data_IF_328523715954
#
_entry.id   IF_328523715954
#
_cell.length_a   1.000
_cell.length_b   1.000
_cell.length_c   1.000
_cell.angle_alpha   90.00
_cell.angle_beta   90.00
_cell.angle_gamma   90.00
#
_symmetry.space_group_name_H-M   'P 1'
#
loop_
_entity.id
_entity.type
_entity.pdbx_description
1 polymer ?
#
# COMPACT_ATOMS: atom_id res chain seq x y z
N UNK A 1 1.11 12.31 22.79
CA UNK A 1 1.71 11.00 22.30
C UNK A 1 1.22 11.07 20.87
N UNK A 2 2.42 11.38 19.73
CA UNK A 2 2.10 12.11 18.45
C UNK A 2 2.03 10.70 17.56
N UNK A 3 0.57 10.17 18.01
CA UNK A 3 0.61 8.95 17.35
C UNK A 3 0.10 9.44 15.60
N UNK A 4 -0.33 10.35 15.48
CA UNK A 4 -0.76 11.32 13.91
C UNK A 4 0.75 11.03 13.07
N UNK A 5 1.49 11.68 13.74
CA UNK A 5 3.15 11.55 13.26
C UNK A 5 3.40 9.99 12.65
N UNK A 6 3.05 9.01 13.74
CA UNK A 6 3.53 7.63 13.20
C UNK A 6 2.65 7.06 12.32
N UNK A 7 1.14 7.34 11.80
CA UNK A 7 0.53 7.45 10.72
C UNK A 7 0.64 7.94 9.44
N UNK A 8 1.57 9.05 9.38
CA UNK A 8 2.12 9.07 7.95
C UNK A 8 3.85 9.00 7.94
N UNK A 9 4.36 8.30 8.94
CA UNK A 9 5.49 7.75 8.56
C UNK A 9 6.19 7.24 7.32
N UNK A 10 5.23 5.95 7.37
CA UNK A 10 5.04 4.84 6.03
C UNK A 10 5.85 5.70 4.99
N UNK A 11 4.90 6.43 4.81
CA UNK A 11 4.58 7.35 3.42
C UNK A 11 6.15 8.45 3.05
N UNK A 12 5.84 8.58 4.21
CA UNK A 12 7.57 9.54 4.43
C UNK A 12 8.74 9.15 4.37
N UNK A 13 8.64 7.85 5.08
CA UNK A 13 10.03 7.73 4.75
C UNK A 13 10.18 6.87 3.53
N UNK A 14 9.90 6.77 2.68
CA UNK A 14 9.63 6.36 1.12
C UNK A 14 9.92 7.70 0.79
N UNK A 15 9.15 8.61 0.17
CA UNK A 15 9.23 9.56 -0.24
C UNK A 15 10.22 10.46 0.11
N UNK A 16 10.93 10.54 1.86
CA UNK A 16 12.41 10.65 2.15
C UNK A 16 13.42 9.78 1.18
N UNK A 17 13.54 8.37 0.61
CA UNK A 17 14.29 7.54 0.19
C UNK A 17 14.07 7.47 -1.47
N UNK A 18 13.41 8.91 -1.78
CA UNK A 18 13.61 8.74 -3.12
C UNK A 18 12.62 8.57 -4.36
N UNK A 19 11.39 7.63 -3.37
CA UNK A 19 11.02 6.81 -4.18
C UNK A 19 9.17 7.17 -4.45
N UNK A 20 9.33 8.93 -4.97
CA UNK A 20 7.89 9.44 -5.13
C UNK A 20 6.62 8.29 -5.42
N UNK A 21 6.68 7.77 -6.50
CA UNK A 21 5.80 7.13 -7.05
C UNK A 21 5.35 5.46 -6.51
N UNK A 22 6.24 5.22 -5.37
CA UNK A 22 6.01 3.84 -4.39
C UNK A 22 5.83 4.75 -3.11
N UNK A 23 5.52 5.99 -2.76
CA UNK A 23 5.33 6.82 -1.56
C UNK A 23 3.66 7.02 -2.08
N UNK A 24 3.37 7.27 -3.12
CA UNK A 24 1.95 7.96 -3.72
C UNK A 24 0.89 6.50 -3.49
N UNK A 25 1.75 5.37 -4.25
CA UNK A 25 0.54 4.06 -4.03
C UNK A 25 1.01 3.73 -2.60
N UNK A 26 1.94 3.81 -1.86
CA UNK A 26 1.63 3.13 -0.29
C UNK A 26 0.53 3.99 0.48
N UNK A 27 0.56 5.77 0.01
CA UNK A 27 -0.37 6.34 1.20
C UNK A 27 -1.68 6.15 0.39
N UNK A 28 -1.48 5.61 -1.05
CA UNK A 28 -3.35 4.97 -1.57
C UNK A 28 -3.61 4.26 -0.84
N UNK A 29 -3.02 3.10 -0.42
CA UNK A 29 -2.75 1.67 0.25
C UNK A 29 -3.33 1.95 1.96
N UNK A 30 -2.45 2.81 2.16
CA UNK A 30 -2.52 3.22 3.64
C UNK A 30 -3.46 3.63 4.42
N UNK A 31 -3.66 4.93 3.70
CA UNK A 31 -5.17 5.61 3.81
C UNK A 31 -6.38 4.85 4.51
N UNK A 32 -7.14 3.87 3.61
CA UNK A 32 -8.18 2.91 3.06
C UNK A 32 -7.51 1.85 4.33
N UNK A 33 -6.49 1.58 4.22
CA UNK A 33 -6.19 0.23 5.52
C UNK A 33 -6.52 0.92 6.92
N UNK A 34 -5.99 2.16 7.26
CA UNK A 34 -6.42 2.91 8.84
C UNK A 34 -7.61 3.04 8.61
N UNK A 35 -8.40 3.56 7.59
CA UNK A 35 -10.04 4.10 8.01
C UNK A 35 -10.86 2.39 7.91
N UNK A 36 -10.69 1.80 7.64
CA UNK A 36 -11.39 0.60 6.77
C UNK A 36 -11.40 -0.24 8.15
N UNK A 37 -10.15 -0.55 8.70
CA UNK A 37 -9.63 -2.31 9.19
C UNK A 37 -9.48 -1.71 10.56
N UNK A 38 -9.29 -0.17 11.66
CA UNK A 38 -9.34 -0.67 12.25
C UNK A 38 -8.38 -1.70 13.41
N UNK A 39 -7.43 -2.33 12.22
CA UNK A 39 -6.66 -3.43 12.93
C UNK A 39 -6.78 -4.89 11.61
N UNK A 40 -8.36 -5.09 11.39
CA UNK A 40 -8.67 -6.35 10.64
C UNK A 40 -8.89 -6.18 9.53
N UNK A 41 -9.01 -5.22 8.86
CA UNK A 41 -8.83 -5.45 6.81
C UNK A 41 -7.91 -5.69 6.37
N UNK A 42 -6.67 -6.01 6.89
CA UNK A 42 -5.33 -6.66 6.13
C UNK A 42 -5.08 -7.86 5.34
N UNK A 43 -6.04 -9.14 5.91
CA UNK A 43 -6.07 -10.10 4.60
C UNK A 43 -6.57 -9.65 3.40
N UNK A 44 -7.39 -9.09 3.30
CA UNK A 44 -8.33 -8.74 2.11
C UNK A 44 -7.38 -8.33 0.79
N UNK A 45 -6.75 -7.11 1.40
CA UNK A 45 -5.97 -6.22 0.52
C UNK A 45 -5.02 -7.15 0.18
N UNK A 46 -4.19 -7.74 1.00
CA UNK A 46 -3.20 -8.81 0.82
C UNK A 46 -3.56 -9.76 -0.90
N UNK A 47 -4.71 -10.15 -0.25
CA UNK A 47 -5.31 -11.33 -1.15
C UNK A 47 -5.83 -10.27 -2.77
N UNK A 48 -6.34 -9.22 -2.63
CA UNK A 48 -6.62 -8.51 -3.29
C UNK A 48 -5.42 -7.60 -4.57
N UNK A 49 -3.97 -7.93 -3.68
CA UNK A 49 -3.12 -7.14 -4.51
C UNK A 49 -1.99 -8.60 -4.93
N UNK A 50 -2.15 -9.78 -4.71
CA UNK A 50 -1.39 -10.62 -5.15
C UNK A 50 -2.06 -11.19 -6.34
N UNK A 51 -3.97 -11.34 -6.25
CA UNK A 51 -4.30 -11.36 -7.52
C UNK A 51 -3.85 -10.44 -8.73
N UNK A 52 -4.01 -9.17 -8.64
CA UNK A 52 -3.47 -8.25 -9.62
C UNK A 52 -1.93 -8.73 -10.06
N UNK A 53 -1.17 -8.81 -9.06
CA UNK A 53 0.29 -8.93 -9.96
C UNK A 53 0.04 -10.10 -10.09
N UNK A 54 -0.73 -11.45 -10.35
CA UNK A 54 -0.20 -12.38 -10.70
C UNK A 54 -1.12 -12.51 -12.01
N UNK A 55 -2.51 -11.63 -12.08
CA UNK A 55 -3.06 -11.45 -13.35
C UNK A 55 -1.83 -10.94 -14.46
N UNK A 56 -1.26 -9.80 -13.83
CA UNK A 56 -0.52 -8.29 -14.74
C UNK A 56 0.65 -9.48 -14.63
N UNK A 57 1.41 -10.41 -14.33
CA UNK A 57 2.33 -11.49 -14.53
C UNK A 57 1.73 -12.29 -15.54
N UNK A 58 0.55 -12.62 -15.59
CA UNK A 58 0.36 -13.57 -16.48
C UNK A 58 -0.06 -13.07 -18.22
N UNK A 59 -0.41 -11.54 -18.09
CA UNK A 59 -0.87 -11.16 -19.37
C UNK A 59 -0.01 -10.50 -20.39
N UNK A 60 1.49 -10.36 -19.22
CA UNK A 60 3.05 -10.33 -19.87
C UNK A 60 3.26 -11.80 -20.66
N UNK A 61 2.64 -13.12 -20.52
CA UNK A 61 3.02 -14.10 -21.10
C UNK A 61 2.39 -14.81 -22.48
N UNK A 62 1.60 -14.14 -22.12
CA UNK A 62 0.30 -14.15 -23.58
C UNK A 62 0.45 -12.78 -24.66
N UNK A 63 1.00 -11.98 -24.62
CA UNK A 63 1.19 -10.66 -25.49
C UNK A 63 2.62 -10.83 -25.43
#
# INVERSE_FOLDING_TARGET
MNYLLALFLPPLSILLAGRPIVAIVTFLIWLPAILISGGLGHPIFILLAWVLIYQARADRRYG
#
